data_IF_583021286471
#
_entry.id   IF_583021286471
#
_cell.length_a   1.000
_cell.length_b   1.000
_cell.length_c   1.000
_cell.angle_alpha   90.00
_cell.angle_beta   90.00
_cell.angle_gamma   90.00
#
_symmetry.space_group_name_H-M   'P 1'
#
loop_
_entity.id
_entity.type
_entity.pdbx_description
1 polymer ?
#
# COMPACT_ATOMS: atom_id res chain seq x y z
N UNK A 1 20.39 55.72 -51.74
CA UNK A 1 20.50 54.52 -52.79
C UNK A 1 20.80 53.16 -52.07
N UNK A 2 19.46 52.31 -51.89
CA UNK A 2 19.98 50.34 -51.41
C UNK A 2 20.77 50.17 -50.68
N UNK A 3 20.17 49.22 -49.51
CA UNK A 3 19.12 48.20 -49.61
C UNK A 3 19.02 47.75 -48.34
N UNK A 4 18.17 47.90 -47.40
CA UNK A 4 17.83 47.59 -46.00
C UNK A 4 18.02 45.71 -46.28
N UNK A 5 19.33 45.12 -45.74
CA UNK A 5 19.42 43.47 -45.38
C UNK A 5 18.56 42.92 -43.78
N UNK A 6 17.66 42.31 -44.35
CA UNK A 6 16.94 41.26 -43.25
C UNK A 6 17.73 40.47 -42.82
N UNK A 7 17.35 39.66 -41.57
CA UNK A 7 18.10 38.76 -41.12
C UNK A 7 17.31 37.28 -41.43
N UNK A 8 18.53 36.44 -41.40
CA UNK A 8 17.77 34.64 -41.62
C UNK A 8 16.72 34.35 -40.83
N UNK A 9 15.72 34.12 -40.87
CA UNK A 9 14.79 33.29 -39.89
C UNK A 9 15.32 31.66 -40.48
N UNK A 10 15.44 31.29 -38.84
CA UNK A 10 15.67 30.42 -38.67
C UNK A 10 14.35 29.14 -38.52
N UNK A 11 14.32 28.56 -39.74
CA UNK A 11 12.86 28.05 -39.81
C UNK A 11 13.09 26.48 -38.65
N UNK A 12 12.23 26.64 -37.73
CA UNK A 12 11.70 25.52 -36.90
C UNK A 12 11.32 24.71 -37.63
N UNK A 13 11.42 23.34 -38.12
CA UNK A 13 11.27 22.55 -39.08
C UNK A 13 10.03 21.82 -37.99
N UNK A 14 8.97 21.81 -38.66
CA UNK A 14 7.83 21.22 -38.26
C UNK A 14 7.65 19.45 -37.78
N UNK A 15 8.23 19.41 -37.24
CA UNK A 15 8.20 17.94 -36.38
C UNK A 15 6.30 17.39 -36.71
N UNK A 16 6.02 16.80 -37.70
CA UNK A 16 4.80 16.62 -37.56
C UNK A 16 4.46 15.27 -36.61
N UNK A 17 4.25 15.25 -35.40
CA UNK A 17 3.66 14.21 -34.26
C UNK A 17 2.06 14.03 -34.76
N UNK A 18 1.80 12.60 -35.58
CA UNK A 18 1.43 12.46 -35.97
C UNK A 18 0.37 12.04 -34.76
N UNK A 19 -0.84 12.48 -34.73
CA UNK A 19 -1.88 11.84 -33.96
C UNK A 19 -2.60 10.62 -34.35
N UNK A 20 -2.12 9.47 -33.42
CA UNK A 20 -3.26 8.76 -33.11
C UNK A 20 -3.55 8.30 -32.13
N UNK A 21 -4.60 8.99 -32.74
CA UNK A 21 -5.69 8.81 -31.26
C UNK A 21 -5.99 7.07 -31.31
N UNK A 22 -5.36 6.40 -30.36
CA UNK A 22 -5.90 4.89 -29.68
C UNK A 22 -7.55 5.19 -28.61
N UNK A 23 -8.34 5.04 -29.21
CA UNK A 23 -9.50 5.13 -28.29
C UNK A 23 -9.95 3.47 -27.54
N UNK A 24 -8.31 3.71 -27.02
CA UNK A 24 -8.49 2.12 -25.99
C UNK A 24 -9.30 2.09 -24.90
N UNK A 25 -10.78 1.54 -24.85
CA UNK A 25 -11.98 1.78 -23.66
C UNK A 25 -11.52 0.38 -22.91
N UNK A 26 -10.54 0.73 -22.45
CA UNK A 26 -10.22 -0.85 -21.14
C UNK A 26 -10.92 -0.71 -19.78
N UNK A 27 -11.78 -1.54 -19.97
CA UNK A 27 -12.56 -2.01 -18.62
C UNK A 27 -11.85 -1.56 -17.63
N UNK A 28 -12.35 -0.89 -16.89
CA UNK A 28 -12.40 -0.54 -15.08
C UNK A 28 -13.04 -1.61 -14.55
N UNK A 29 -12.50 -3.03 -14.51
CA UNK A 29 -12.25 -3.62 -13.63
C UNK A 29 -12.24 -3.11 -11.90
N UNK A 30 -13.31 -3.12 -11.49
CA UNK A 30 -13.23 -2.50 -9.96
C UNK A 30 -12.49 -3.78 -9.20
N UNK A 31 -11.43 -3.53 -8.91
CA UNK A 31 -10.58 -4.64 -7.94
C UNK A 31 -11.68 -4.83 -7.00
N UNK A 32 -12.74 -6.12 -7.28
CA UNK A 32 -13.50 -6.38 -6.09
C UNK A 32 -13.17 -7.00 -4.79
N UNK A 33 -13.46 -6.09 -3.10
CA UNK A 33 -12.47 -6.84 -2.56
C UNK A 33 -13.14 -8.41 -2.45
N UNK A 34 -12.51 -9.43 -1.77
CA UNK A 34 -12.71 -10.57 -1.06
C UNK A 34 -14.23 -10.57 -0.88
N UNK A 35 -15.30 -11.49 -1.17
CA UNK A 35 -16.36 -11.09 -0.89
C UNK A 35 -16.41 -12.16 0.40
N UNK A 36 -16.85 -12.30 1.13
CA UNK A 36 -17.00 -13.22 2.46
C UNK A 36 -15.72 -12.91 3.53
N UNK A 37 -15.79 -14.02 4.46
CA UNK A 37 -15.06 -13.58 5.64
C UNK A 37 -13.64 -14.20 5.35
N UNK A 38 -12.33 -13.48 5.73
CA UNK A 38 -11.04 -14.23 5.60
C UNK A 38 -11.23 -15.64 5.80
N UNK A 39 -10.19 -16.03 4.53
CA UNK A 39 -9.71 -17.23 4.81
C UNK A 39 -9.33 -18.04 5.37
N UNK A 40 -9.77 -18.77 6.60
CA UNK A 40 -9.35 -19.98 7.69
C UNK A 40 -8.56 -20.36 7.32
N UNK A 41 -7.25 -19.66 8.21
CA UNK A 41 -5.73 -20.07 8.31
C UNK A 41 -5.50 -21.91 7.66
N UNK A 42 -4.44 -21.95 7.46
CA UNK A 42 -4.22 -23.43 7.30
C UNK A 42 -3.39 -24.14 8.80
N UNK A 43 -3.13 -23.75 9.54
CA UNK A 43 -2.95 -24.59 10.87
C UNK A 43 -4.53 -24.90 11.70
N UNK A 44 -5.44 -23.80 11.57
CA UNK A 44 -6.78 -24.06 12.19
C UNK A 44 -7.54 -25.02 10.71
N UNK A 45 -7.29 -24.98 9.72
CA UNK A 45 -7.81 -26.16 8.76
C UNK A 45 -7.09 -27.75 9.05
N UNK A 46 -5.98 -27.94 9.50
CA UNK A 46 -5.36 -29.07 10.22
C UNK A 46 -5.94 -29.48 11.14
N UNK A 47 -6.08 -28.85 12.08
CA UNK A 47 -6.68 -28.56 13.22
C UNK A 47 -8.25 -29.36 13.07
N UNK A 48 -9.27 -29.06 12.38
CA UNK A 48 -10.30 -29.31 11.76
C UNK A 48 -10.42 -30.28 10.45
N UNK A 49 -9.43 -30.79 10.19
CA UNK A 49 -9.23 -31.68 9.20
C UNK A 49 -9.89 -33.24 9.36
N UNK A 50 -10.02 -33.93 8.45
CA UNK A 50 -10.69 -35.43 9.23
C UNK A 50 -9.39 -36.71 8.77
N UNK A 51 -8.30 -35.96 8.60
CA UNK A 51 -6.86 -36.80 8.36
C UNK A 51 -5.96 -36.21 8.35
N UNK A 52 -4.60 -36.30 8.34
CA UNK A 52 -3.23 -35.65 8.63
C UNK A 52 -2.78 -34.83 7.69
N UNK A 53 -3.11 -34.01 7.28
CA UNK A 53 -2.55 -32.76 5.83
C UNK A 53 -3.31 -32.69 5.15
N UNK A 54 -4.82 -32.71 5.76
CA UNK A 54 -6.17 -32.36 5.03
C UNK A 54 -7.16 -31.70 5.76
N UNK A 55 -8.02 -30.73 5.30
CA UNK A 55 -8.91 -30.10 5.72
C UNK A 55 -10.45 -31.09 6.08
N UNK A 56 -11.83 -30.31 6.32
CA UNK A 56 -12.83 -30.81 6.82
C UNK A 56 -13.29 -31.35 5.36
N UNK A 57 -13.09 -30.59 4.20
CA UNK A 57 -13.46 -31.51 2.72
C UNK A 57 -12.47 -32.41 2.68
N UNK A 58 -11.59 -32.75 2.78
CA UNK A 58 -9.84 -33.77 2.78
C UNK A 58 -9.49 -33.38 1.27
N UNK A 59 -9.40 -31.94 1.41
CA UNK A 59 -8.20 -31.50 0.57
C UNK A 59 -7.20 -31.24 1.15
N UNK A 60 -5.91 -31.72 0.88
CA UNK A 60 -4.53 -31.36 1.12
C UNK A 60 -4.47 -30.12 1.19
N UNK A 61 -4.04 -29.84 3.06
CA UNK A 61 -3.42 -27.78 3.21
C UNK A 61 -2.34 -27.81 2.70
N UNK A 62 -2.27 -26.86 2.04
CA UNK A 62 -0.78 -26.56 1.23
C UNK A 62 -0.41 -25.59 3.02
N UNK A 63 0.86 -25.98 3.44
CA UNK A 63 1.69 -25.38 4.64
C UNK A 63 1.94 -23.68 3.74
N UNK A 64 1.92 -22.82 4.84
CA UNK A 64 2.20 -21.64 4.80
C UNK A 64 3.86 -21.77 5.05
N UNK A 65 3.89 -21.00 3.25
CA UNK A 65 5.55 -20.54 3.47
C UNK A 65 6.13 -20.07 4.56
N UNK A 66 6.83 -20.60 4.95
CA UNK A 66 8.21 -19.86 6.61
C UNK A 66 8.40 -18.70 6.26
N UNK A 67 8.46 -17.71 6.63
CA UNK A 67 9.26 -15.99 6.58
C UNK A 67 9.73 -16.08 7.45
N UNK A 68 11.22 -15.74 7.59
CA UNK A 68 11.79 -15.20 8.54
C UNK A 68 11.63 -13.88 9.39
N UNK A 69 11.08 -13.65 10.08
CA UNK A 69 10.73 -12.81 10.62
C UNK A 69 11.86 -11.73 11.27
N UNK A 70 12.19 -10.70 10.64
CA UNK A 70 13.03 -9.83 10.57
C UNK A 70 13.08 -8.25 10.34
N UNK A 71 12.79 -7.34 11.40
CA UNK A 71 12.86 -5.58 11.35
C UNK A 71 13.40 -5.22 9.73
N UNK A 72 12.41 -4.70 8.90
CA UNK A 72 12.70 -3.90 7.73
C UNK A 72 13.71 -2.93 8.02
N UNK A 73 14.88 -2.61 7.43
CA UNK A 73 15.68 -1.13 7.33
C UNK A 73 15.43 -0.52 6.96
N UNK A 74 14.96 0.99 7.71
CA UNK A 74 14.65 1.91 7.51
C UNK A 74 15.43 2.67 6.27
N UNK A 75 14.55 3.46 5.04
CA UNK A 75 15.35 4.03 3.93
C UNK A 75 16.28 5.15 4.53
N UNK A 76 16.88 5.42 3.95
CA UNK A 76 18.23 6.78 4.70
C UNK A 76 17.37 8.15 4.04
N UNK A 77 16.88 8.25 3.11
CA UNK A 77 16.69 9.08 2.41
C UNK A 77 15.28 10.04 2.68
N UNK A 78 14.48 9.41 3.17
CA UNK A 78 12.93 8.92 3.83
C UNK A 78 13.18 10.47 4.58
N UNK A 79 12.49 11.42 4.96
CA UNK A 79 12.05 12.76 5.76
C UNK A 79 11.93 12.62 7.27
N UNK A 80 12.37 13.12 7.75
CA UNK A 80 12.24 13.42 9.04
C UNK A 80 10.87 12.75 9.71
N UNK A 81 9.94 13.28 9.06
CA UNK A 81 8.41 13.46 9.56
C UNK A 81 8.32 11.92 9.28
N UNK A 82 8.29 11.54 8.02
CA UNK A 82 7.93 10.09 7.56
C UNK A 82 9.18 9.10 8.79
N UNK A 83 10.11 9.13 9.06
CA UNK A 83 11.14 8.85 10.00
C UNK A 83 10.31 8.02 10.99
N UNK A 84 10.30 9.56 11.80
CA UNK A 84 9.33 9.10 12.76
C UNK A 84 8.19 8.00 12.58
N UNK A 85 7.08 8.47 11.91
CA UNK A 85 5.86 7.53 11.79
C UNK A 85 6.90 5.89 11.78
N UNK A 86 7.60 5.67 10.92
CA UNK A 86 8.42 4.61 10.50
C UNK A 86 8.59 3.96 11.66
N UNK A 87 9.29 4.94 12.45
CA UNK A 87 9.81 3.63 13.89
C UNK A 87 8.68 3.75 14.72
N UNK A 88 7.24 4.31 14.67
CA UNK A 88 6.19 4.19 15.87
C UNK A 88 5.64 2.52 14.91
N UNK A 89 5.52 2.39 14.13
CA UNK A 89 4.57 1.76 13.11
C UNK A 89 5.74 0.28 13.31
N UNK A 90 7.15 0.11 13.15
CA UNK A 90 7.72 -1.06 12.79
C UNK A 90 7.57 -1.99 14.51
N UNK A 91 8.40 -0.59 15.61
CA UNK A 91 7.74 -1.16 17.18
C UNK A 91 6.91 -1.10 17.16
N UNK A 92 5.67 -1.11 16.92
CA UNK A 92 4.30 -1.49 17.28
C UNK A 92 3.80 -3.01 16.60
N UNK A 93 4.32 -3.27 15.18
CA UNK A 93 4.27 -4.37 14.68
C UNK A 93 5.86 -5.22 14.77
N UNK A 94 6.47 -5.11 15.11
CA UNK A 94 7.48 -6.09 15.57
C UNK A 94 7.05 -6.42 16.79
N UNK A 95 6.64 -6.01 17.64
CA UNK A 95 5.72 -6.29 19.31
C UNK A 95 5.14 -8.16 19.01
N UNK A 96 4.23 -7.93 17.37
CA UNK A 96 3.58 -9.03 17.20
C UNK A 96 4.11 -9.93 16.40
N UNK A 97 5.36 -10.26 16.17
CA UNK A 97 6.35 -11.14 15.48
C UNK A 97 6.05 -10.98 13.36
N UNK A 98 5.06 -10.24 13.14
CA UNK A 98 4.62 -10.16 12.13
C UNK A 98 5.67 -9.61 10.69
N UNK A 99 6.26 -8.79 11.09
CA UNK A 99 6.97 -8.16 9.87
C UNK A 99 8.31 -9.07 9.50
N UNK A 100 8.74 -8.71 8.22
CA UNK A 100 9.40 -9.62 7.36
C UNK A 100 10.72 -8.09 6.80
N UNK A 101 11.74 -8.77 6.09
CA UNK A 101 12.55 -7.46 5.48
C UNK A 101 11.90 -7.31 4.51
N UNK A 102 11.29 -7.76 3.55
CA UNK A 102 10.90 -7.93 2.25
C UNK A 102 9.48 -6.41 2.28
N UNK A 103 8.86 -6.79 3.51
CA UNK A 103 8.10 -5.46 3.86
C UNK A 103 8.56 -4.22 3.92
N UNK A 104 9.72 -4.26 3.76
CA UNK A 104 9.96 -2.82 3.97
C UNK A 104 9.69 -1.60 3.19
N UNK A 105 10.11 -1.78 1.27
CA UNK A 105 9.45 -0.94 0.68
C UNK A 105 7.46 -0.52 0.77
N UNK A 106 7.06 -1.47 1.52
CA UNK A 106 5.46 -1.14 1.38
C UNK A 106 4.93 -0.26 2.98
N UNK A 107 5.95 -0.61 3.67
CA UNK A 107 6.33 0.44 4.76
C UNK A 107 6.46 1.92 4.43
N UNK A 108 7.46 2.13 3.73
CA UNK A 108 8.07 3.24 3.24
C UNK A 108 6.93 3.75 2.98
N UNK A 109 6.03 3.40 1.86
CA UNK A 109 4.80 4.04 1.10
C UNK A 109 3.97 4.25 2.24
N UNK A 110 3.37 3.72 3.14
CA UNK A 110 2.82 4.21 4.18
C UNK A 110 3.19 4.92 5.02
N UNK A 111 4.89 5.33 4.95
CA UNK A 111 5.34 6.12 5.86
C UNK A 111 5.10 7.55 5.32
N UNK A 112 5.50 7.40 3.70
CA UNK A 112 5.38 8.70 2.82
C UNK A 112 3.99 9.27 2.69
N UNK A 113 3.12 8.39 2.60
CA UNK A 113 1.09 9.06 2.50
C UNK A 113 1.11 10.02 3.44
N UNK A 114 1.02 8.78 5.02
CA UNK A 114 1.08 9.69 5.95
C UNK A 114 1.89 10.76 6.15
N UNK A 115 2.95 10.82 5.83
CA UNK A 115 4.19 12.71 5.55
C UNK A 115 3.33 13.34 4.51
N UNK A 116 3.03 12.88 3.19
CA UNK A 116 1.81 13.92 2.34
C UNK A 116 0.52 14.21 2.74
N UNK A 117 -0.30 13.89 3.56
CA UNK A 117 -1.02 13.53 4.40
C UNK A 117 -1.17 14.91 4.55
N UNK A 118 0.30 14.72 5.88
CA UNK A 118 0.05 16.05 6.65
C UNK A 118 0.25 17.39 6.33
N UNK A 119 1.42 17.27 4.93
CA UNK A 119 1.79 18.55 4.38
C UNK A 119 0.83 19.06 3.59
N UNK A 120 -0.31 18.07 3.09
CA UNK A 120 -1.52 18.15 2.36
C UNK A 120 -2.62 19.24 3.50
N UNK A 121 -2.84 19.00 4.87
CA UNK A 121 -3.32 19.50 5.56
C UNK A 121 -2.66 21.15 6.44
N UNK A 122 -1.10 20.70 6.11
CA UNK A 122 -0.75 22.33 6.44
C UNK A 122 -0.96 22.79 5.86
N UNK A 123 -0.74 22.85 3.96
CA UNK A 123 -0.99 23.80 2.87
C UNK A 123 -2.37 24.60 3.12
N UNK A 124 -3.15 23.64 3.11
CA UNK A 124 -4.89 23.69 3.26
C UNK A 124 -5.18 24.63 4.86
N UNK A 125 -4.45 24.39 5.84
CA UNK A 125 -4.12 25.58 6.69
C UNK A 125 -3.45 26.53 6.36
N UNK A 126 -2.82 26.67 5.91
CA UNK A 126 -1.90 27.71 5.87
C UNK A 126 -2.81 29.09 4.88
N UNK A 127 -3.30 28.11 3.22
CA UNK A 127 -4.04 28.83 2.37
C UNK A 127 -5.49 29.24 2.55
N UNK A 128 -6.12 28.72 3.79
CA UNK A 128 -7.52 29.23 4.52
C UNK A 128 -8.37 28.28 3.76
N UNK A 129 -8.46 27.54 2.54
CA UNK A 129 -9.51 27.28 2.09
C UNK A 129 -9.11 25.75 1.01
N UNK A 130 -10.69 25.21 0.52
CA UNK A 130 -10.66 23.96 0.12
C UNK A 130 -10.43 24.56 -1.59
N UNK A 131 -10.66 25.79 -1.71
CA UNK A 131 -10.71 26.61 -3.03
C UNK A 131 -9.93 27.38 -3.27
N UNK A 132 -9.42 27.61 -4.65
CA UNK A 132 -8.87 28.74 -5.35
C UNK A 132 -9.69 29.44 -6.19
N UNK A 133 -9.35 30.81 -5.88
CA UNK A 133 -9.84 31.72 -7.11
C UNK A 133 -8.92 32.41 -7.88
N UNK A 134 -9.22 31.50 -9.48
CA UNK A 134 -8.65 31.62 -10.22
C UNK A 134 -8.93 33.15 -10.47
N UNK A 135 -7.51 33.89 -11.32
CA UNK A 135 -7.65 34.69 -12.19
C UNK A 135 -8.69 35.14 -13.03
N UNK A 136 -10.24 34.33 -13.77
CA UNK A 136 -10.92 34.41 -13.87
C UNK A 136 -11.94 33.94 -13.78
N UNK A 137 -11.86 34.51 -12.10
CA UNK A 137 -13.09 34.64 -11.05
C UNK A 137 -14.01 32.99 -11.02
N UNK A 138 -13.37 32.55 -11.27
CA UNK A 138 -14.00 30.72 -11.41
C UNK A 138 -13.25 30.32 -9.94
N UNK A 139 -14.11 29.44 -9.16
CA UNK A 139 -13.57 28.84 -8.15
C UNK A 139 -12.89 27.36 -8.36
N UNK A 140 -11.73 27.44 -8.02
CA UNK A 140 -11.39 25.85 -8.52
C UNK A 140 -10.82 24.92 -7.20
N UNK A 141 -10.87 23.24 -7.01
CA UNK A 141 -10.74 22.70 -6.02
C UNK A 141 -8.81 22.91 -6.03
N UNK A 142 -8.57 23.49 -4.25
CA UNK A 142 -7.24 24.07 -3.84
C UNK A 142 -6.31 22.19 -4.81
N UNK A 143 -5.35 22.37 -5.14
CA UNK A 143 -4.07 21.08 -5.58
C UNK A 143 -3.91 20.53 -4.31
N UNK A 144 -3.99 20.73 -3.38
CA UNK A 144 -3.91 20.14 -1.97
C UNK A 144 -4.94 18.96 -1.51
N UNK A 145 -6.15 19.37 -1.96
CA UNK A 145 -7.44 18.47 -1.63
C UNK A 145 -6.77 16.71 -2.34
N UNK A 146 -6.95 16.86 -3.47
CA UNK A 146 -6.41 15.61 -4.20
C UNK A 146 -5.21 15.22 -4.11
N UNK A 147 -4.03 15.76 -3.50
CA UNK A 147 -3.15 15.08 -2.86
C UNK A 147 -3.61 14.76 -1.58
N UNK A 148 -4.22 15.23 -0.83
CA UNK A 148 -5.02 14.38 1.16
C UNK A 148 -5.55 13.45 0.19
N UNK A 149 -6.64 13.37 -0.76
CA UNK A 149 -7.62 12.35 -1.14
C UNK A 149 -6.90 11.26 -1.43
N UNK A 150 -5.59 11.25 -2.40
CA UNK A 150 -5.06 10.17 -2.48
C UNK A 150 -4.34 9.26 -1.63
N UNK A 151 -3.67 9.98 -0.42
CA UNK A 151 -2.60 9.90 0.58
C UNK A 151 -3.94 9.25 1.27
N UNK A 152 -4.68 9.44 1.48
CA UNK A 152 -5.90 8.59 2.53
C UNK A 152 -6.39 7.47 2.16
N UNK A 153 -6.83 7.69 0.55
CA UNK A 153 -6.77 6.17 0.17
C UNK A 153 -5.75 5.42 0.38
N UNK A 154 -4.26 5.55 0.30
CA UNK A 154 -2.80 4.72 0.38
C UNK A 154 -2.95 4.53 1.51
N UNK A 155 -3.00 5.62 2.54
CA UNK A 155 -3.11 5.16 4.02
C UNK A 155 -3.88 3.66 4.57
N UNK A 156 -5.38 4.26 4.20
CA UNK A 156 -6.16 3.34 4.27
C UNK A 156 -5.85 1.99 3.92
N UNK A 157 -5.70 1.76 2.20
CA UNK A 157 -4.96 0.69 1.73
C UNK A 157 -4.15 -0.49 2.83
N UNK A 158 -2.74 0.24 2.74
CA UNK A 158 -1.53 -0.32 3.44
C UNK A 158 -2.10 -0.01 5.32
N UNK A 159 -2.67 0.51 5.57
CA UNK A 159 -3.17 0.47 6.88
C UNK A 159 -4.13 -1.25 7.21
N UNK A 160 -5.23 -1.68 6.27
CA UNK A 160 -5.53 -2.74 5.86
C UNK A 160 -4.39 -3.92 5.62
N UNK A 161 -3.44 -3.83 5.02
CA UNK A 161 -2.48 -4.63 4.46
C UNK A 161 -1.84 -5.29 6.03
N UNK A 162 -1.44 -4.06 6.56
CA UNK A 162 -0.55 -4.43 7.97
C UNK A 162 -1.29 -4.44 8.81
N UNK A 163 -2.52 -4.11 9.10
CA UNK A 163 -3.69 -4.48 10.49
C UNK A 163 -3.84 -3.19 11.22
N UNK A 164 -3.41 -2.27 10.75
CA UNK A 164 -3.79 -0.84 11.74
C UNK A 164 -4.63 -0.28 11.58
N UNK A 165 -5.81 -0.94 11.36
CA UNK A 165 -7.01 -0.93 11.05
C UNK A 165 -7.64 -1.71 12.41
N UNK A 166 -8.68 -1.52 13.47
CA UNK A 166 -9.67 -2.45 13.94
C UNK A 166 -10.22 -3.47 13.20
N UNK A 167 -11.10 -3.56 11.87
CA UNK A 167 -11.60 -4.11 11.23
C UNK A 167 -10.62 -5.20 10.63
N UNK A 168 -9.75 -5.05 10.20
CA UNK A 168 -8.28 -5.29 9.97
C UNK A 168 -7.05 -6.92 10.91
N UNK A 169 -7.28 -6.29 12.15
CA UNK A 169 -7.07 -7.08 13.38
C UNK A 169 -7.06 -8.11 13.26
N UNK A 170 -8.42 -8.94 13.53
CA UNK A 170 -8.55 -10.25 12.94
C UNK A 170 -8.17 -10.90 12.21
N UNK A 171 -7.29 -10.35 11.03
CA UNK A 171 -6.34 -10.87 9.70
C UNK A 171 -5.44 -11.45 10.56
N UNK A 172 -4.97 -10.77 11.49
CA UNK A 172 -3.41 -10.80 12.35
C UNK A 172 -3.40 -11.25 13.16
N UNK A 173 -4.32 -11.80 13.93
CA UNK A 173 -4.24 -12.25 15.53
C UNK A 173 -3.88 -13.66 15.61
N UNK A 174 -3.52 -14.16 14.39
CA UNK A 174 -3.33 -15.61 14.44
C UNK A 174 -1.90 -15.44 13.72
N UNK A 175 -0.77 -14.78 13.64
CA UNK A 175 0.49 -14.65 12.94
C UNK A 175 1.09 -14.85 13.93
N UNK A 176 1.21 -14.35 15.58
CA UNK A 176 2.15 -14.09 16.45
C UNK A 176 2.86 -15.11 17.24
N UNK A 177 1.96 -16.46 17.26
CA UNK A 177 2.62 -17.63 18.08
C UNK A 177 2.64 -18.29 17.17
N UNK A 178 4.15 -18.59 17.40
CA UNK A 178 5.01 -19.68 17.10
C UNK A 178 6.11 -19.89 17.68
N UNK A 179 5.53 -20.23 18.96
CA UNK A 179 6.52 -20.90 20.05
C UNK A 179 6.14 -22.47 19.77
N UNK A 180 7.40 -23.28 19.53
CA UNK A 180 7.41 -24.22 18.45
C UNK A 180 6.96 -25.78 19.38
N UNK A 181 6.32 -25.81 20.08
CA UNK A 181 5.78 -26.74 20.97
C UNK A 181 4.66 -27.40 20.12
N UNK A 182 5.81 -28.24 19.49
CA UNK A 182 5.22 -29.82 18.81
C UNK A 182 4.80 -30.41 20.01
N UNK A 183 3.57 -30.58 20.48
CA UNK A 183 3.42 -31.36 21.56
C UNK A 183 2.97 -32.77 20.53
N UNK A 184 4.07 -33.31 20.52
CA UNK A 184 4.03 -34.93 20.75
C UNK A 184 2.82 -35.21 20.45
N UNK A 185 1.87 -35.27 19.86
CA UNK A 185 0.29 -35.89 20.04
C UNK A 185 0.11 -37.22 20.84
N UNK A 186 -0.26 -37.24 22.51
CA UNK A 186 0.17 -38.61 22.58
C UNK A 186 -0.77 -39.54 22.52
N UNK A 187 -1.64 -39.26 21.17
CA UNK A 187 -2.74 -40.27 20.58
C UNK A 187 -2.66 -40.61 19.24
N UNK A 188 -1.28 -39.96 18.87
CA UNK A 188 -1.26 -40.66 17.64
C UNK A 188 -0.41 -42.07 17.76
N UNK A 189 -1.29 -42.96 17.34
CA UNK A 189 -1.01 -44.37 17.48
C UNK A 189 0.79 -45.04 16.61
N UNK A 190 1.30 -46.20 16.79
CA UNK A 190 2.64 -45.70 16.44
C UNK A 190 2.12 -47.11 15.30
N UNK A 191 2.34 -46.77 14.22
CA UNK A 191 2.50 -48.16 13.14
C UNK A 191 3.33 -49.09 13.32
#
# INVERSE_FOLDING_TARGET
>A
MWTTGAPPKLEFSRLRFSFLFLVGFGLIGGIMGRRGPSPTPPKLRLINGRGDGRDSGGRKVKEAPDFERERPKMPSYMPSAAKSTWKQVVEALDRLGILKKVDGPSLEAYCTAVWQMREAVKELQANGGLSVVTDSGVAKPHPAVSALKAARSDIHTFARDFGLNPAAEGDISGMGDDDGDQEENPFAMPA
#
